data_IF_265455726987
#
_entry.id   IF_265455726987
#
_cell.length_a   1.000
_cell.length_b   1.000
_cell.length_c   1.000
_cell.angle_alpha   90.00
_cell.angle_beta   90.00
_cell.angle_gamma   90.00
#
_symmetry.space_group_name_H-M   'P 1'
#
loop_
_entity.id
_entity.type
_entity.pdbx_description
1 polymer ?
#
# COMPACT_ATOMS: atom_id res chain seq x y z
N UNK A 1 8.13 -31.76 11.40
CA UNK A 1 8.58 -30.93 10.16
C UNK A 1 7.33 -30.67 9.40
N UNK A 2 6.59 -29.51 10.18
CA UNK A 2 5.56 -28.95 10.28
C UNK A 2 5.89 -27.05 10.76
N UNK A 3 6.53 -27.39 10.98
CA UNK A 3 7.14 -25.94 11.81
C UNK A 3 7.35 -24.41 10.52
N UNK A 4 7.94 -24.76 10.05
CA UNK A 4 8.43 -23.93 8.79
C UNK A 4 6.93 -23.30 7.95
N UNK A 5 6.52 -24.49 8.05
CA UNK A 5 4.79 -24.62 6.99
C UNK A 5 4.19 -23.78 7.55
N UNK A 6 3.52 -23.68 9.20
CA UNK A 6 3.31 -23.10 10.01
C UNK A 6 3.47 -21.55 9.88
N UNK A 7 4.80 -21.08 10.02
CA UNK A 7 5.58 -19.72 10.33
C UNK A 7 5.07 -19.11 8.79
N UNK A 8 5.47 -19.90 7.75
CA UNK A 8 5.23 -18.89 6.40
C UNK A 8 3.78 -18.94 6.46
N UNK A 9 2.86 -19.66 6.73
CA UNK A 9 1.41 -19.04 6.50
C UNK A 9 0.78 -18.25 7.44
N UNK A 10 1.52 -17.81 9.00
CA UNK A 10 1.24 -16.76 9.68
C UNK A 10 1.48 -15.33 9.53
N UNK A 11 3.18 -15.86 8.89
CA UNK A 11 3.48 -14.04 8.24
C UNK A 11 2.71 -14.05 6.52
N UNK A 12 2.36 -14.70 5.62
CA UNK A 12 1.63 -14.60 4.42
C UNK A 12 0.20 -13.76 5.32
N UNK A 13 -0.22 -14.44 5.91
CA UNK A 13 -2.04 -13.67 6.42
C UNK A 13 -1.24 -12.19 7.17
N UNK A 14 -0.35 -12.01 8.05
CA UNK A 14 -0.25 -10.78 8.87
C UNK A 14 0.46 -9.81 7.39
N UNK A 15 1.19 -10.34 6.34
CA UNK A 15 1.51 -9.08 5.33
C UNK A 15 0.39 -8.91 4.61
N UNK A 16 -0.67 -10.06 4.33
CA UNK A 16 -1.88 -9.45 3.40
C UNK A 16 -2.77 -8.66 4.43
N UNK A 17 -3.08 -8.54 5.79
CA UNK A 17 -3.77 -7.74 6.96
C UNK A 17 -2.57 -6.30 7.00
N UNK A 18 -1.27 -5.69 6.85
CA UNK A 18 -0.53 -4.98 6.85
C UNK A 18 -0.80 -3.90 5.51
N UNK A 19 -0.83 -4.98 4.25
CA UNK A 19 -1.27 -4.54 2.77
C UNK A 19 -2.55 -4.04 2.93
N UNK A 20 -3.54 -4.67 3.39
CA UNK A 20 -4.85 -3.80 3.43
C UNK A 20 -5.12 -2.68 4.14
N UNK A 21 -4.50 -2.51 5.62
CA UNK A 21 -4.13 -1.40 6.46
C UNK A 21 -3.89 -0.45 5.26
N UNK A 22 -2.75 -0.35 4.64
CA UNK A 22 -1.70 0.62 4.06
C UNK A 22 -3.13 0.92 3.45
N UNK A 23 -3.17 0.49 2.35
CA UNK A 23 -4.35 0.66 1.35
C UNK A 23 -5.57 1.02 1.73
N UNK A 24 -6.34 0.97 2.71
CA UNK A 24 -7.27 2.01 3.21
C UNK A 24 -6.69 3.22 3.71
N UNK A 25 -5.60 3.27 4.45
CA UNK A 25 -4.81 4.55 5.12
C UNK A 25 -4.75 5.53 4.39
N UNK A 26 -4.33 4.82 3.11
CA UNK A 26 -3.91 5.51 2.23
C UNK A 26 -5.14 6.43 0.88
N UNK A 27 -6.07 5.42 1.02
CA UNK A 27 -7.43 5.70 0.29
C UNK A 27 -8.41 6.68 1.58
N UNK A 28 -7.94 6.80 2.34
CA UNK A 28 -8.88 7.88 3.60
C UNK A 28 -8.17 8.89 3.74
N UNK A 29 -7.05 9.09 3.67
CA UNK A 29 -6.70 10.89 3.85
C UNK A 29 -6.58 11.63 2.75
N UNK A 30 -6.82 10.94 1.37
CA UNK A 30 -6.54 11.48 0.17
C UNK A 30 -7.66 12.35 -0.26
N UNK A 31 -8.66 11.94 -0.39
CA UNK A 31 -10.05 12.66 0.06
C UNK A 31 -9.64 14.06 0.12
N UNK A 32 -9.60 13.92 1.93
CA UNK A 32 -9.86 15.26 2.87
C UNK A 32 -8.23 16.16 2.88
N UNK A 33 -7.19 15.88 1.82
CA UNK A 33 -6.09 16.43 2.06
C UNK A 33 -6.52 17.37 0.58
N UNK A 34 -6.93 16.44 -0.55
CA UNK A 34 -7.28 17.69 -2.11
C UNK A 34 -8.59 18.49 -1.45
N UNK A 35 -9.34 18.28 -0.68
CA UNK A 35 -10.58 19.01 -0.38
C UNK A 35 -10.12 20.29 0.21
N UNK A 36 -8.77 19.98 1.61
CA UNK A 36 -8.20 21.04 2.23
C UNK A 36 -6.94 21.96 1.05
N UNK A 37 -6.61 21.22 0.11
CA UNK A 37 -5.47 21.87 -0.84
C UNK A 37 -6.86 22.66 -1.62
N UNK A 38 -7.62 22.39 -2.33
CA UNK A 38 -8.75 23.11 -3.06
C UNK A 38 -9.29 24.78 -1.92
N UNK A 39 -9.52 24.33 -1.14
CA UNK A 39 -10.10 25.37 0.15
C UNK A 39 -9.21 26.61 0.09
N UNK A 40 -7.45 25.93 0.32
CA UNK A 40 -6.57 27.02 0.21
C UNK A 40 -6.01 27.67 -0.98
N UNK A 41 -6.27 27.10 -2.03
CA UNK A 41 -5.92 27.33 -3.63
C UNK A 41 -6.42 28.38 -4.53
N UNK A 42 -7.70 27.60 -4.17
CA UNK A 42 -9.25 28.56 -5.11
C UNK A 42 -8.83 28.40 -6.43
N UNK A 43 -8.79 27.13 -6.76
CA UNK A 43 -8.02 26.95 -8.26
C UNK A 43 -9.62 27.29 -9.54
N UNK A 44 -9.15 27.48 -10.30
CA UNK A 44 -10.69 27.88 -11.31
C UNK A 44 -11.50 26.79 -11.60
N UNK A 45 -10.95 25.59 -11.00
CA UNK A 45 -12.10 24.27 -10.93
C UNK A 45 -12.72 24.04 -9.97
N UNK A 46 -13.85 23.81 -10.61
CA UNK A 46 -15.10 23.45 -9.44
C UNK A 46 -14.18 21.80 -8.41
N UNK A 47 -14.51 22.59 -7.41
CA UNK A 47 -14.22 21.44 -6.13
C UNK A 47 -14.45 19.94 -6.99
N UNK A 48 -15.53 19.31 -6.98
CA UNK A 48 -15.63 18.16 -7.18
C UNK A 48 -14.69 17.40 -8.37
N UNK A 49 -14.58 18.13 -9.68
CA UNK A 49 -13.36 18.23 -10.95
C UNK A 49 -11.81 18.22 -10.69
N UNK A 50 -11.82 19.25 -9.39
CA UNK A 50 -10.33 19.22 -9.30
C UNK A 50 -9.95 17.95 -7.75
N UNK A 51 -11.16 17.50 -7.28
CA UNK A 51 -10.87 16.06 -6.27
C UNK A 51 -10.80 14.83 -7.12
N UNK A 52 -11.45 14.81 -8.17
CA UNK A 52 -11.66 13.92 -9.21
C UNK A 52 -10.73 13.89 -9.78
N UNK A 53 -10.45 14.65 -10.27
CA UNK A 53 -8.66 14.78 -11.34
C UNK A 53 -7.25 14.18 -9.96
N UNK A 54 -7.33 15.26 -9.38
CA UNK A 54 -6.54 14.38 -7.70
C UNK A 54 -6.36 13.01 -7.33
N UNK A 55 -7.48 12.33 -7.12
CA UNK A 55 -7.81 11.14 -7.18
C UNK A 55 -7.49 10.12 -7.90
N UNK A 56 -7.95 10.32 -9.57
CA UNK A 56 -7.21 10.08 -10.79
C UNK A 56 -5.90 9.57 -11.35
N UNK A 57 -5.00 10.65 -10.57
CA UNK A 57 -3.56 10.73 -10.82
C UNK A 57 -2.85 9.84 -9.86
N UNK A 58 -3.12 10.12 -8.22
CA UNK A 58 -3.41 9.68 -7.43
C UNK A 58 -3.29 8.15 -7.70
N UNK A 59 -4.47 7.66 -7.59
CA UNK A 59 -4.92 5.86 -7.89
C UNK A 59 -3.74 5.73 -9.19
N UNK A 60 -3.31 6.23 -9.78
CA UNK A 60 -2.33 5.75 -11.31
C UNK A 60 -0.52 5.62 -10.25
N UNK A 61 -0.75 6.01 -9.53
CA UNK A 61 0.71 6.28 -8.97
C UNK A 61 0.94 5.05 -7.93
N UNK A 62 -0.25 5.31 -7.08
CA UNK A 62 -0.57 4.69 -5.93
C UNK A 62 -0.80 2.96 -6.39
N UNK A 63 -1.59 2.84 -7.54
CA UNK A 63 -1.59 1.25 -7.67
C UNK A 63 -0.29 0.59 -8.00
N UNK A 64 0.81 1.38 -8.63
CA UNK A 64 2.08 0.98 -9.27
C UNK A 64 2.42 1.13 -7.96
N UNK A 65 2.76 1.65 -7.03
CA UNK A 65 3.57 1.44 -5.44
C UNK A 65 2.71 0.52 -4.80
N UNK A 66 1.94 0.40 -4.87
CA UNK A 66 1.19 -0.93 -3.46
C UNK A 66 1.44 -2.12 -4.68
N UNK A 67 1.50 -1.94 -5.81
CA UNK A 67 1.97 -3.69 -6.64
C UNK A 67 3.35 -3.95 -6.08
N UNK A 68 4.47 -2.73 -6.45
CA UNK A 68 5.79 -3.36 -5.74
C UNK A 68 5.55 -3.28 -4.08
N UNK A 69 5.11 -3.30 -3.33
CA UNK A 69 4.85 -3.80 -1.80
C UNK A 69 4.72 -4.59 -1.97
N UNK A 70 3.48 -5.27 -3.07
CA UNK A 70 2.88 -6.16 -2.60
C UNK A 70 3.60 -7.78 -3.17
N UNK A 71 4.14 -7.49 -4.13
CA UNK A 71 5.23 -8.43 -5.23
C UNK A 71 6.64 -8.29 -4.14
N UNK A 72 7.30 -7.03 -4.09
CA UNK A 72 8.77 -6.89 -3.36
C UNK A 72 8.76 -7.80 -1.97
N UNK A 73 7.50 -7.33 -1.33
CA UNK A 73 7.54 -7.82 0.59
C UNK A 73 7.79 -9.78 0.18
N UNK A 74 7.23 -10.12 -0.24
CA UNK A 74 6.89 -11.48 -0.11
C UNK A 74 8.66 -12.24 -0.54
N UNK A 75 8.61 -11.61 -1.70
CA UNK A 75 10.30 -12.17 -2.24
C UNK A 75 11.23 -11.90 -1.45
N UNK A 76 11.61 -10.83 -1.10
CA UNK A 76 12.58 -10.55 0.25
C UNK A 76 12.25 -11.14 1.23
N UNK A 77 10.86 -11.54 1.83
CA UNK A 77 11.49 -12.44 2.80
C UNK A 77 11.40 -13.65 2.49
N UNK A 78 11.02 -14.48 1.55
CA UNK A 78 11.42 -15.78 1.17
C UNK A 78 12.85 -15.83 0.89
N UNK A 79 14.01 -14.75 0.50
CA UNK A 79 15.30 -14.63 0.19
C UNK A 79 15.59 -14.68 1.77
N UNK A 80 14.96 -13.57 2.71
CA UNK A 80 15.33 -13.74 4.33
C UNK A 80 15.55 -15.01 4.79
N UNK A 81 13.81 -15.61 4.92
CA UNK A 81 13.62 -16.66 5.40
C UNK A 81 14.93 -18.00 4.82
N UNK A 82 15.22 -18.10 3.63
CA UNK A 82 16.10 -19.01 3.36
C UNK A 82 17.60 -18.98 3.80
N UNK A 83 18.14 -17.21 4.10
CA UNK A 83 19.26 -17.22 4.40
C UNK A 83 19.38 -17.76 5.67
N UNK A 84 18.27 -17.21 6.85
CA UNK A 84 18.11 -17.46 8.25
C UNK A 84 18.43 -18.70 8.64
N UNK A 85 17.23 -19.52 7.41
CA UNK A 85 16.99 -21.44 7.66
C UNK A 85 18.35 -21.77 7.23
N UNK A 86 19.31 -21.41 6.25
CA UNK A 86 20.13 -22.02 5.81
C UNK A 86 21.51 -21.84 6.81
N UNK A 87 21.80 -20.40 6.69
CA UNK A 87 23.23 -19.77 7.71
C UNK A 87 23.04 -19.58 9.21
N UNK A 88 21.98 -19.59 9.71
CA UNK A 88 21.64 -19.58 11.05
C UNK A 88 21.17 -20.99 11.86
#
# INVERSE_FOLDING_TARGET
MFGLLRLFVVLMVLLTIVYWALVFYLRAGERDRLEAEWEAEQPPLPRERYVEIGIRDYQGSLRRKLLWGVYIVPIGTICALIYFVNYA
#
